data_IF_634392579182
#
_entry.id   IF_634392579182
#
_cell.length_a   1.000
_cell.length_b   1.000
_cell.length_c   1.000
_cell.angle_alpha   90.00
_cell.angle_beta   90.00
_cell.angle_gamma   90.00
#
_symmetry.space_group_name_H-M   'P 1'
#
loop_
_entity.id
_entity.type
_entity.pdbx_description
1 polymer ?
#
# COMPACT_ATOMS: atom_id res chain seq x y z
N UNK A 1 2.34 -2.26 -20.83
CA UNK A 1 1.62 -3.10 -20.17
C UNK A 1 0.47 -3.02 -19.57
N UNK A 2 -0.61 -3.87 -19.22
CA UNK A 2 -1.23 -3.81 -18.32
C UNK A 2 -1.01 -4.13 -17.05
N UNK A 3 -1.71 -3.71 -16.15
CA UNK A 3 -1.06 -3.84 -14.61
C UNK A 3 -2.02 -4.34 -14.25
N UNK A 4 -2.16 -5.88 -14.24
CA UNK A 4 -2.63 -6.84 -13.71
C UNK A 4 -3.02 -7.05 -12.38
N UNK A 5 -3.77 -7.40 -11.55
CA UNK A 5 -4.37 -7.48 -9.80
C UNK A 5 -4.82 -8.29 -9.55
N UNK A 6 -3.82 -10.18 -8.53
CA UNK A 6 -3.34 -9.67 -7.92
C UNK A 6 -1.49 -9.74 -9.33
N UNK A 7 -0.70 -8.50 -9.16
CA UNK A 7 0.81 -8.56 -9.38
C UNK A 7 1.67 -10.32 -9.47
N UNK A 8 2.17 -10.05 -10.66
CA UNK A 8 2.66 -11.82 -10.03
C UNK A 8 4.01 -11.63 -8.88
N UNK A 9 4.35 -12.99 -8.80
CA UNK A 9 5.17 -13.29 -7.83
C UNK A 9 6.43 -12.37 -8.23
N UNK A 10 7.29 -13.18 -9.51
CA UNK A 10 8.55 -12.47 -10.25
C UNK A 10 8.26 -10.88 -9.75
N UNK A 11 7.57 -9.90 -9.77
CA UNK A 11 7.55 -8.60 -9.30
C UNK A 11 7.93 -8.21 -7.74
N UNK A 12 7.29 -9.58 -7.40
CA UNK A 12 7.46 -8.92 -5.56
C UNK A 12 9.03 -9.29 -5.13
N UNK A 13 9.37 -10.64 -6.29
CA UNK A 13 10.84 -11.24 -5.75
C UNK A 13 12.13 -10.03 -6.20
N UNK A 14 11.63 -9.24 -6.92
CA UNK A 14 12.48 -8.33 -7.97
C UNK A 14 12.61 -6.97 -7.11
N UNK A 15 11.56 -6.63 -5.84
CA UNK A 15 11.60 -5.96 -4.82
C UNK A 15 12.19 -6.22 -4.00
N UNK A 16 11.88 -7.50 -3.47
CA UNK A 16 13.04 -8.49 -2.26
C UNK A 16 14.61 -8.29 -2.68
N UNK A 17 14.70 -8.19 -3.84
CA UNK A 17 16.20 -8.21 -4.26
C UNK A 17 16.45 -9.55 -4.43
N UNK A 18 15.81 -10.65 -4.61
CA UNK A 18 15.94 -12.25 -5.21
C UNK A 18 16.04 -12.30 -6.44
N UNK A 19 16.79 -13.41 -6.90
CA UNK A 19 16.38 -13.50 -8.40
C UNK A 19 15.01 -13.86 -8.49
N UNK A 20 14.33 -14.01 -10.17
CA UNK A 20 12.94 -14.05 -10.17
C UNK A 20 13.28 -15.85 -10.46
N UNK A 21 12.11 -16.21 -10.17
CA UNK A 21 11.60 -18.22 -9.66
C UNK A 21 12.40 -18.37 -8.46
N UNK A 22 13.37 -17.56 -7.37
CA UNK A 22 14.09 -18.58 -6.27
C UNK A 22 13.16 -18.73 -5.08
N UNK A 23 11.91 -17.99 -5.03
CA UNK A 23 10.55 -18.64 -4.04
C UNK A 23 10.44 -19.59 -3.92
N UNK A 24 10.52 -20.73 -3.24
CA UNK A 24 9.95 -22.11 -3.61
C UNK A 24 9.38 -22.50 -1.86
N UNK A 25 8.14 -23.55 -2.53
CA UNK A 25 7.76 -24.05 -1.01
C UNK A 25 6.84 -22.68 -0.29
N UNK A 26 7.05 -22.83 1.00
CA UNK A 26 6.78 -22.27 2.13
C UNK A 26 6.85 -20.78 1.75
N UNK A 27 7.48 -20.15 0.96
CA UNK A 27 8.21 -18.74 0.60
C UNK A 27 7.54 -18.38 -0.88
N UNK A 28 7.29 -18.84 -1.67
CA UNK A 28 6.30 -18.72 -2.64
C UNK A 28 5.32 -18.78 -2.54
N UNK A 29 4.47 -19.82 -1.76
CA UNK A 29 3.18 -19.84 -1.08
C UNK A 29 2.85 -18.64 0.05
N UNK A 30 3.34 -18.11 0.58
CA UNK A 30 3.47 -17.18 1.59
C UNK A 30 3.59 -15.87 0.55
N UNK A 31 4.23 -15.59 -0.12
CA UNK A 31 4.31 -14.78 -1.46
C UNK A 31 3.27 -14.36 -1.96
N UNK A 32 2.48 -15.46 -2.59
CA UNK A 32 1.54 -15.29 -3.19
C UNK A 32 -0.24 -15.34 -2.09
N UNK A 33 0.12 -16.03 -1.26
CA UNK A 33 -0.80 -15.06 0.11
C UNK A 33 -0.69 -13.80 0.01
N UNK A 34 0.31 -13.36 0.36
CA UNK A 34 0.37 -11.99 0.70
C UNK A 34 0.03 -11.21 -0.68
N UNK A 35 0.47 -11.13 -1.33
CA UNK A 35 -0.35 -10.62 -2.88
C UNK A 35 -1.78 -10.76 -3.07
N UNK A 36 -2.55 -11.70 -2.55
CA UNK A 36 -3.91 -12.11 -3.22
C UNK A 36 -4.41 -11.02 -2.05
N UNK A 37 -4.04 -11.10 -0.57
CA UNK A 37 -4.42 -10.59 0.65
C UNK A 37 -4.51 -8.72 0.40
N UNK A 38 -3.57 -8.66 -0.16
CA UNK A 38 -3.05 -6.78 -0.40
C UNK A 38 -4.26 -6.33 -1.35
N UNK A 39 -4.39 -7.34 -2.78
CA UNK A 39 -5.07 -6.86 -3.68
C UNK A 39 -6.72 -7.39 -2.96
N UNK A 40 -6.75 -7.82 -2.28
CA UNK A 40 -8.50 -7.93 -1.51
C UNK A 40 -8.40 -6.98 -0.63
N UNK A 41 -7.59 -6.29 -0.45
CA UNK A 41 -8.00 -5.28 1.02
C UNK A 41 -7.66 -3.94 -0.24
N UNK A 42 -6.79 -3.66 -1.20
CA UNK A 42 -7.42 -2.64 -2.42
C UNK A 42 -8.67 -2.81 -3.07
N UNK A 43 -9.06 -3.81 -3.20
CA UNK A 43 -9.50 -3.94 -3.98
C UNK A 43 -11.45 -3.73 -3.13
N UNK A 44 -11.30 -4.37 -1.75
CA UNK A 44 -12.19 -3.44 -0.83
C UNK A 44 -12.73 -2.33 -0.94
N UNK A 45 -11.61 -1.22 -1.38
CA UNK A 45 -11.78 -0.23 -1.26
C UNK A 45 -12.21 0.56 -2.29
N UNK A 46 -12.81 0.57 -2.66
CA UNK A 46 -13.47 0.57 -4.36
C UNK A 46 -14.78 0.10 -4.73
N UNK A 47 -15.43 0.58 -5.41
CA UNK A 47 -17.01 0.34 -6.13
C UNK A 47 -16.70 -0.95 -6.68
N UNK A 48 -17.74 -2.33 -6.54
CA UNK A 48 -17.47 -3.32 -7.32
C UNK A 48 -16.95 -3.48 -8.89
N UNK A 49 -17.52 -2.22 -9.70
CA UNK A 49 -17.14 -2.39 -11.02
C UNK A 49 -15.74 -1.70 -11.56
N UNK A 50 -14.92 -1.00 -10.66
CA UNK A 50 -14.01 -0.69 -10.84
C UNK A 50 -12.76 -1.59 -10.19
N UNK A 51 -13.17 -2.53 -9.42
CA UNK A 51 -12.37 -3.92 -9.06
C UNK A 51 -12.46 -4.82 -9.95
N UNK A 52 -13.17 -4.59 -10.54
CA UNK A 52 -13.51 -5.45 -12.11
C UNK A 52 -12.45 -5.11 -12.91
N UNK A 53 -12.56 -3.63 -13.28
CA UNK A 53 -11.73 -3.30 -14.28
C UNK A 53 -10.02 -3.11 -13.89
N UNK A 54 -9.90 -3.57 -12.80
CA UNK A 54 -8.89 -2.85 -11.96
C UNK A 54 -7.68 -4.52 -11.85
N UNK A 55 -8.41 -5.39 -11.88
CA UNK A 55 -7.94 -7.31 -12.06
C UNK A 55 -7.62 -7.02 -13.19
N UNK A 56 -7.85 -6.14 -14.31
CA UNK A 56 -7.14 -6.54 -16.06
C UNK A 56 -5.98 -5.28 -16.12
N UNK A 57 -6.54 -3.97 -15.57
CA UNK A 57 -5.40 -3.26 -15.62
C UNK A 57 -5.71 -1.49 -14.62
N UNK A 58 -4.83 -2.20 -13.92
CA UNK A 58 -4.83 -1.41 -12.43
C UNK A 58 -4.06 -0.06 -13.06
N UNK A 59 -4.62 0.96 -12.18
CA UNK A 59 -3.35 2.48 -12.30
C UNK A 59 -1.92 2.08 -11.41
N UNK A 60 -1.03 2.38 -12.20
CA UNK A 60 -0.20 2.11 -11.72
C UNK A 60 0.19 2.35 -10.34
N UNK A 61 0.04 3.07 -9.38
CA UNK A 61 -0.48 3.81 -8.10
C UNK A 61 -0.80 2.30 -7.33
N UNK A 62 -2.03 1.70 -7.73
CA UNK A 62 -2.63 0.82 -7.32
C UNK A 62 -2.17 -0.35 -7.05
N UNK A 63 -1.24 -0.53 -8.33
CA UNK A 63 -0.47 -1.76 -8.10
C UNK A 63 0.69 -1.62 -7.57
N UNK A 64 2.07 -0.40 -7.60
CA UNK A 64 2.30 -0.07 -6.61
C UNK A 64 2.16 -0.16 -4.59
N UNK A 65 0.82 0.10 -4.64
CA UNK A 65 0.55 0.04 -3.14
C UNK A 65 0.35 -1.21 -2.94
N UNK A 66 -0.40 -2.63 -3.59
CA UNK A 66 -0.50 -3.72 -3.66
C UNK A 66 0.75 -4.74 -3.05
N UNK A 67 1.68 -4.08 -4.29
CA UNK A 67 3.40 -5.18 -4.07
C UNK A 67 4.06 -4.31 -2.74
N UNK A 68 3.77 -3.08 -2.31
CA UNK A 68 4.54 -2.54 -0.73
C UNK A 68 3.57 -3.70 0.66
N UNK A 69 2.34 -3.49 0.50
CA UNK A 69 1.91 -4.29 1.63
C UNK A 69 1.94 -5.52 1.38
N UNK A 70 2.03 -6.07 0.13
CA UNK A 70 2.40 -7.62 0.24
C UNK A 70 3.79 -7.80 0.48
N UNK A 71 4.70 -7.32 0.10
CA UNK A 71 5.76 -6.65 0.80
C UNK A 71 6.49 -6.97 2.56
N UNK A 72 5.88 -6.10 2.78
CA UNK A 72 5.74 -5.75 4.48
C UNK A 72 5.49 -6.95 5.04
N UNK A 73 4.38 -7.57 4.54
CA UNK A 73 3.97 -9.28 5.33
C UNK A 73 4.98 -10.10 5.09
N UNK A 74 5.45 -10.43 4.27
CA UNK A 74 6.07 -11.29 3.53
C UNK A 74 7.59 -10.73 4.53
N UNK A 75 7.76 -9.44 4.56
CA UNK A 75 9.30 -9.33 5.38
C UNK A 75 9.38 -9.38 7.17
N UNK A 76 7.68 -9.50 7.93
CA UNK A 76 7.40 -9.76 8.85
C UNK A 76 5.87 -10.42 9.35
N UNK A 77 5.88 -11.86 8.51
CA UNK A 77 4.95 -12.38 8.91
C UNK A 77 4.35 -12.59 10.40
N UNK A 78 5.53 -13.12 11.37
CA UNK A 78 5.33 -12.98 12.86
C UNK A 78 4.50 -11.23 13.18
N UNK A 79 4.84 -10.24 12.52
CA UNK A 79 4.58 -9.31 13.06
C UNK A 79 5.26 -8.92 14.27
N UNK A 80 6.79 -8.95 14.06
CA UNK A 80 7.83 -8.85 15.29
C UNK A 80 7.72 -7.19 15.90
N UNK A 81 7.22 -6.95 17.00
CA UNK A 81 7.27 -5.04 16.90
C UNK A 81 8.51 -5.01 17.44
N UNK A 82 9.37 -5.71 18.01
CA UNK A 82 10.80 -5.24 18.27
C UNK A 82 11.40 -6.95 18.62
N UNK A 83 13.05 -6.20 17.95
CA UNK A 83 14.20 -7.22 18.27
C UNK A 83 14.89 -6.46 18.25
N UNK A 84 15.65 -7.43 19.62
CA UNK A 84 16.94 -6.87 20.65
C UNK A 84 18.34 -8.03 20.02
N UNK A 85 18.92 -7.30 19.29
CA UNK A 85 20.42 -8.15 19.29
C UNK A 85 21.26 -8.16 19.79
N UNK A 86 21.58 -7.95 21.19
CA UNK A 86 22.36 -7.64 22.04
C UNK A 86 22.43 -6.02 22.16
N UNK A 87 23.21 -5.44 21.78
CA UNK A 87 23.65 -3.92 21.92
C UNK A 87 22.82 -3.13 20.76
N UNK A 88 22.16 -3.49 19.93
CA UNK A 88 21.29 -3.22 18.51
C UNK A 88 19.83 -3.38 18.72
N UNK A 89 18.67 -2.25 18.93
CA UNK A 89 17.87 -2.43 19.21
C UNK A 89 17.21 -2.26 17.92
N UNK A 90 16.04 -3.18 17.16
CA UNK A 90 15.63 -2.72 15.77
C UNK A 90 14.02 -2.80 16.26
N UNK A 91 13.75 -1.71 16.21
CA UNK A 91 12.60 -1.15 16.46
C UNK A 91 11.22 -1.44 15.21
N UNK A 92 10.53 -1.98 15.02
CA UNK A 92 9.64 -2.36 13.82
C UNK A 92 8.18 -2.15 14.08
N UNK A 93 7.65 -1.03 13.79
CA UNK A 93 6.00 -0.13 14.47
C UNK A 93 4.99 -1.03 14.19
N UNK A 94 5.75 -1.91 13.09
CA UNK A 94 4.84 -2.96 12.18
C UNK A 94 4.17 -3.87 12.51
N UNK A 95 2.43 -4.09 12.60
CA UNK A 95 1.66 -5.25 13.02
C UNK A 95 1.89 -6.34 11.63
N UNK A 96 1.83 -7.59 12.08
CA UNK A 96 1.46 -8.71 11.07
C UNK A 96 0.15 -8.92 10.62
N UNK A 97 0.24 -9.20 9.61
CA UNK A 97 -0.38 -9.42 8.31
C UNK A 97 -0.80 -8.30 7.39
N UNK A 98 -1.56 -8.67 6.41
CA UNK A 98 -1.29 -7.32 5.29
C UNK A 98 -2.58 -6.62 5.68
N UNK A 99 -2.13 -5.13 5.67
CA UNK A 99 -2.28 -3.84 5.65
C UNK A 99 -2.33 -2.73 5.01
N UNK A 100 -3.21 -2.10 4.79
CA UNK A 100 -3.16 -0.80 3.78
C UNK A 100 -2.87 0.71 4.82
N UNK A 101 -1.60 1.13 5.00
CA UNK A 101 -1.78 2.55 5.71
C UNK A 101 -2.47 3.30 5.23
N UNK A 102 -3.22 4.17 6.07
CA UNK A 102 -4.11 5.46 5.81
C UNK A 102 -3.28 6.54 4.66
N UNK A 103 -2.00 6.45 4.73
CA UNK A 103 -1.60 7.44 3.01
C UNK A 103 -1.95 6.23 1.99
N UNK A 104 -1.83 5.01 1.53
CA UNK A 104 -1.93 3.98 0.65
C UNK A 104 -3.72 4.02 0.79
N UNK A 105 -4.80 4.05 1.46
CA UNK A 105 -5.99 4.31 1.42
C UNK A 105 -6.11 5.15 0.73
N UNK A 106 -5.73 6.34 0.87
CA UNK A 106 -5.91 7.56 0.43
C UNK A 106 -5.42 7.88 -1.26
N UNK A 107 -4.32 7.18 -1.35
CA UNK A 107 -4.11 7.21 -2.55
C UNK A 107 -5.01 6.17 -3.44
N UNK A 108 -5.61 4.98 -3.07
CA UNK A 108 -6.08 4.02 -3.86
C UNK A 108 -7.46 4.90 -4.31
N UNK A 109 -8.48 5.31 -3.28
CA UNK A 109 -9.26 6.14 -3.25
C UNK A 109 -9.23 7.26 -4.13
N UNK A 110 -8.59 8.00 -4.07
CA UNK A 110 -7.96 9.34 -5.34
C UNK A 110 -8.00 8.81 -6.42
N UNK A 111 -6.92 7.55 -6.92
CA UNK A 111 -6.78 7.00 -8.22
C UNK A 111 -8.22 6.40 -8.48
N UNK A 112 -9.40 5.83 -7.77
CA UNK A 112 -10.29 5.76 -7.86
C UNK A 112 -11.53 6.80 -7.96
N UNK A 113 -11.42 8.02 -8.00
CA UNK A 113 -11.90 9.10 -7.88
C UNK A 113 -11.88 9.57 -9.94
N UNK A 114 -10.05 8.98 -10.20
CA UNK A 114 -9.98 9.32 -11.66
C UNK A 114 -9.34 10.95 -11.56
N UNK A 115 -9.21 11.69 -10.59
CA UNK A 115 -8.95 13.13 -10.32
C UNK A 115 -7.43 12.96 -10.23
N UNK A 116 -6.68 13.39 -11.27
CA UNK A 116 -5.39 13.79 -11.15
C UNK A 116 -5.38 15.21 -10.87
N UNK A 117 -4.68 15.47 -9.29
CA UNK A 117 -4.35 16.77 -8.66
C UNK A 117 -5.65 17.04 -7.83
N UNK A 118 -5.53 16.09 -6.96
CA UNK A 118 -6.72 16.54 -5.77
C UNK A 118 -6.62 18.10 -5.29
N UNK A 119 -8.00 18.54 -5.09
CA UNK A 119 -7.72 20.32 -4.32
C UNK A 119 -6.44 20.30 -3.45
N UNK A 120 -5.47 21.23 -4.53
CA UNK A 120 -4.46 22.31 -3.17
C UNK A 120 -5.00 23.15 -2.76
N UNK A 121 -6.21 23.56 -2.29
CA UNK A 121 -6.45 24.22 -1.82
C UNK A 121 -6.36 24.79 -0.32
N UNK A 122 -6.09 25.70 0.03
CA UNK A 122 -5.44 26.45 1.52
C UNK A 122 -7.11 26.61 1.54
N UNK A 123 -7.90 26.02 2.87
CA UNK A 123 -8.83 26.37 3.45
C UNK A 123 -8.39 27.40 4.20
N UNK A 124 -8.10 28.62 4.08
CA UNK A 124 -8.20 29.62 5.09
C UNK A 124 -9.29 29.92 5.90
N UNK A 125 -9.09 29.33 6.81
CA UNK A 125 -9.69 29.48 8.00
C UNK A 125 -9.95 30.90 8.65
N UNK A 126 -11.19 31.37 8.96
CA UNK A 126 -11.28 33.22 9.06
C UNK A 126 -10.54 32.94 10.23
N UNK A 127 -9.74 34.07 10.77
CA UNK A 127 -9.21 34.42 12.09
C UNK A 127 -9.96 34.64 13.00
N UNK A 128 -9.93 34.15 14.16
CA UNK A 128 -10.87 34.41 15.67
C UNK A 128 -10.84 36.31 15.59
N UNK A 129 -9.80 36.39 14.96
CA UNK A 129 -9.78 37.97 14.65
C UNK A 129 -9.80 38.96 13.94
N UNK A 130 -11.04 39.34 13.63
CA UNK A 130 -11.07 40.08 12.62
C UNK A 130 -10.57 41.35 12.32
N UNK A 131 -9.93 41.69 11.05
CA UNK A 131 -9.15 43.05 11.28
C UNK A 131 -10.13 44.09 11.74
N UNK A 132 -8.94 44.66 12.70
CA UNK A 132 -9.04 45.55 13.89
C UNK A 132 -8.18 46.68 12.68
N UNK A 133 -9.82 47.47 12.05
CA UNK A 133 -9.81 48.24 11.14
C UNK A 133 -9.39 50.01 12.52
N UNK A 134 -7.76 50.25 12.74
CA UNK A 134 -7.91 51.42 13.46
C UNK A 134 -7.75 52.39 12.22
N UNK A 135 -8.74 53.35 12.99
CA UNK A 135 -9.16 54.85 12.01
C UNK A 135 -7.53 55.45 12.50
#
# INVERSE_FOLDING_TARGET
MPNLLPPPVAELERRLRVPEGSLEEEDLAGAEAALEDATALVLAEVATSKASTWKIDAPDVVHLVVLKAARREYENPQGIAQETYGEHTVGNTETSGVYLTAREIAQVRRAATGRSGGFVGTIRTPSAYGDGDTT
#
